data_IF_733438959787
#
_entry.id   IF_733438959787
#
_cell.length_a   1.000
_cell.length_b   1.000
_cell.length_c   1.000
_cell.angle_alpha   90.00
_cell.angle_beta   90.00
_cell.angle_gamma   90.00
#
_symmetry.space_group_name_H-M   'P 1'
#
loop_
_entity.id
_entity.type
_entity.pdbx_description
1 polymer ?
#
# COMPACT_ATOMS: atom_id res chain seq x y z
N UNK A 1 -17.97 33.84 -11.86
CA UNK A 1 -17.69 33.35 -10.28
C UNK A 1 -18.47 31.46 -10.61
N UNK A 2 -18.90 31.57 -11.54
CA UNK A 2 -20.01 30.28 -11.97
C UNK A 2 -18.05 29.60 -13.00
N UNK A 3 -17.36 29.82 -13.50
CA UNK A 3 -16.00 29.11 -14.51
C UNK A 3 -15.19 28.51 -13.03
N UNK A 4 -14.89 29.62 -11.92
CA UNK A 4 -14.39 29.22 -10.88
C UNK A 4 -14.62 27.79 -10.31
N UNK A 5 -16.04 28.32 -9.94
CA UNK A 5 -16.71 27.19 -9.29
C UNK A 5 -16.37 25.92 -10.24
N UNK A 6 -16.88 25.56 -11.38
CA UNK A 6 -16.55 24.74 -12.55
C UNK A 6 -15.26 24.03 -12.08
N UNK A 7 -14.33 24.89 -11.98
CA UNK A 7 -13.18 24.62 -12.73
C UNK A 7 -12.61 23.74 -11.08
N UNK A 8 -13.24 24.07 -9.99
CA UNK A 8 -13.15 23.80 -8.83
C UNK A 8 -13.81 22.24 -8.44
N UNK A 9 -14.69 22.21 -8.92
CA UNK A 9 -15.34 21.07 -9.27
C UNK A 9 -14.55 19.85 -9.68
N UNK A 10 -14.39 20.20 -11.11
CA UNK A 10 -13.68 19.04 -12.08
C UNK A 10 -12.25 19.04 -11.12
N UNK A 11 -11.62 19.48 -10.50
CA UNK A 11 -9.85 19.27 -9.77
C UNK A 11 -10.49 18.47 -8.39
N UNK A 12 -11.58 18.65 -7.79
CA UNK A 12 -11.84 17.61 -6.65
C UNK A 12 -12.53 16.32 -7.24
N UNK A 13 -12.91 16.58 -8.02
CA UNK A 13 -13.37 14.94 -8.89
C UNK A 13 -12.43 14.20 -9.00
N UNK A 14 -10.82 14.87 -10.10
CA UNK A 14 -9.90 14.34 -10.31
C UNK A 14 -9.40 13.64 -8.91
N UNK A 15 -9.19 14.83 -7.98
CA UNK A 15 -8.20 14.29 -7.09
C UNK A 15 -9.32 13.34 -5.93
N UNK A 16 -10.44 13.10 -6.13
CA UNK A 16 -11.18 12.10 -5.23
C UNK A 16 -11.04 11.00 -5.98
N UNK A 17 -10.90 10.86 -7.90
CA UNK A 17 -10.57 9.34 -8.62
C UNK A 17 -9.10 8.61 -8.48
N UNK A 18 -8.30 10.26 -8.58
CA UNK A 18 -7.00 9.14 -7.95
C UNK A 18 -6.59 8.80 -6.47
N UNK A 19 -7.17 9.56 -5.38
CA UNK A 19 -7.57 9.18 -3.88
C UNK A 19 -7.81 7.63 -4.30
N UNK A 20 -8.81 7.52 -4.69
CA UNK A 20 -9.51 5.75 -5.12
C UNK A 20 -8.78 4.73 -5.48
N UNK A 21 -7.58 5.51 -6.63
CA UNK A 21 -6.75 4.59 -7.64
C UNK A 21 -5.62 4.01 -6.52
N UNK A 22 -5.21 5.44 -5.35
CA UNK A 22 -3.81 4.86 -4.38
C UNK A 22 -4.76 4.17 -3.19
N UNK A 23 -6.08 4.14 -2.65
CA UNK A 23 -6.45 3.62 -1.62
C UNK A 23 -6.18 2.19 -2.50
N UNK A 24 -6.86 2.12 -3.75
CA UNK A 24 -6.68 0.20 -4.44
C UNK A 24 -5.42 -0.26 -4.29
N UNK A 25 -4.33 0.49 -4.68
CA UNK A 25 -3.01 0.58 -4.91
C UNK A 25 -2.46 -0.18 -3.26
N UNK A 26 -2.91 0.39 -2.68
CA UNK A 26 -2.62 0.31 -1.08
C UNK A 26 -2.97 -0.88 -0.76
N UNK A 27 -4.63 -1.43 -0.69
CA UNK A 27 -5.43 -2.56 -0.39
C UNK A 27 -4.28 -3.84 -1.06
N UNK A 28 -4.02 -3.63 -2.54
CA UNK A 28 -3.16 -4.63 -2.99
C UNK A 28 -2.27 -4.80 -2.45
N UNK A 29 -0.91 -3.84 -2.39
CA UNK A 29 0.02 -4.28 -1.59
C UNK A 29 0.03 -4.96 -0.33
N UNK A 30 -0.85 -4.48 0.64
CA UNK A 30 -1.26 -4.90 1.81
C UNK A 30 -1.63 -6.34 1.80
N UNK A 31 -2.49 -6.91 0.88
CA UNK A 31 -3.07 -7.94 0.65
C UNK A 31 -1.35 -9.27 -0.06
N UNK A 32 -0.48 -8.39 -0.63
CA UNK A 32 0.74 -8.72 -0.97
C UNK A 32 1.56 -9.61 0.58
N UNK A 33 1.90 -7.96 0.95
CA UNK A 33 2.45 -8.12 2.09
C UNK A 33 1.88 -9.44 3.39
N UNK A 34 0.54 -9.42 3.33
CA UNK A 34 -0.04 -10.29 4.18
C UNK A 34 0.21 -12.18 3.98
N UNK A 35 -0.07 -11.80 2.87
CA UNK A 35 0.42 -13.52 2.23
C UNK A 35 1.59 -13.74 2.10
N UNK A 36 2.77 -12.98 2.27
CA UNK A 36 4.22 -13.09 2.30
C UNK A 36 4.37 -13.26 4.09
N UNK A 37 3.83 -12.44 4.81
CA UNK A 37 3.87 -12.82 6.37
C UNK A 37 3.54 -14.24 6.52
N UNK A 38 2.62 -14.43 6.59
CA UNK A 38 2.26 -16.06 6.59
C UNK A 38 3.30 -16.77 5.94
N UNK A 39 3.50 -16.93 4.39
CA UNK A 39 4.42 -18.02 3.91
C UNK A 39 5.83 -17.76 4.96
N UNK A 40 6.15 -16.78 5.49
CA UNK A 40 7.30 -16.51 6.54
C UNK A 40 7.08 -16.89 7.90
N UNK A 41 6.15 -17.35 8.20
CA UNK A 41 5.35 -17.47 9.81
C UNK A 41 5.55 -16.80 10.19
N UNK A 42 5.83 -15.19 9.71
CA UNK A 42 5.69 -13.87 11.23
C UNK A 42 4.13 -13.39 11.26
N UNK A 43 3.86 -13.55 12.65
CA UNK A 43 2.68 -13.46 13.32
C UNK A 43 2.04 -11.85 13.16
N UNK A 44 2.52 -10.77 12.80
CA UNK A 44 2.10 -9.88 13.13
C UNK A 44 3.12 -8.61 12.43
N UNK A 45 2.58 -8.04 11.52
CA UNK A 45 3.14 -6.36 10.88
C UNK A 45 2.67 -5.69 12.15
N UNK A 46 3.25 -5.08 12.79
CA UNK A 46 3.25 -4.29 13.38
C UNK A 46 1.89 -2.94 13.26
N UNK A 47 0.95 -2.63 14.01
CA UNK A 47 -0.13 -2.07 13.45
C UNK A 47 0.01 -0.47 13.05
N UNK A 48 1.00 0.09 13.42
CA UNK A 48 1.74 1.12 13.26
C UNK A 48 2.27 1.73 11.73
N UNK A 49 2.86 0.94 11.02
CA UNK A 49 4.05 1.25 9.67
C UNK A 49 3.61 0.09 8.39
N UNK A 50 2.54 0.61 7.65
CA UNK A 50 2.27 -0.44 6.36
C UNK A 50 4.35 -0.74 5.95
N UNK A 51 4.86 -1.50 5.88
CA UNK A 51 6.12 -2.02 5.78
C UNK A 51 5.07 -2.60 3.84
N UNK A 52 6.23 -1.96 2.89
CA UNK A 52 6.36 -1.76 1.76
C UNK A 52 6.60 -3.67 1.34
N UNK A 53 5.56 -4.09 0.40
CA UNK A 53 5.86 -5.28 0.02
C UNK A 53 7.43 -5.75 -0.29
N UNK A 54 7.93 -4.33 -1.27
CA UNK A 54 9.76 -5.02 -2.08
C UNK A 54 10.52 -5.09 -0.05
N UNK A 55 10.30 -4.09 0.94
CA UNK A 55 10.76 -4.47 2.11
C UNK A 55 10.47 -5.59 2.91
N UNK A 56 9.29 -5.81 2.93
CA UNK A 56 8.96 -7.03 3.68
C UNK A 56 9.64 -8.25 3.32
N UNK A 57 9.53 -8.25 1.16
CA UNK A 57 10.17 -9.35 0.47
C UNK A 57 11.58 -9.47 0.47
N UNK A 58 12.22 -8.24 0.71
CA UNK A 58 13.80 -8.04 1.29
C UNK A 58 14.54 -8.82 2.03
N UNK A 59 13.11 -8.38 3.54
CA UNK A 59 13.68 -8.86 4.52
C UNK A 59 13.32 -10.20 5.01
N UNK A 60 12.26 -11.00 4.22
CA UNK A 60 11.77 -12.39 3.98
C UNK A 60 13.14 -13.28 3.50
N UNK A 61 14.16 -12.65 2.58
CA UNK A 61 14.83 -13.21 2.15
C UNK A 61 16.17 -12.97 2.82
N UNK A 62 16.39 -12.22 3.89
CA UNK A 62 17.36 -11.91 4.16
C UNK A 62 17.66 -13.15 5.72
N UNK A 63 16.32 -13.37 6.32
CA UNK A 63 15.88 -14.33 7.26
C UNK A 63 15.80 -15.85 6.63
N UNK A 64 15.78 -15.49 5.37
CA UNK A 64 15.91 -17.11 4.71
C UNK A 64 17.45 -17.27 4.28
N UNK A 65 17.89 -16.78 3.80
CA UNK A 65 19.69 -16.41 3.65
C UNK A 65 20.24 -16.91 5.13
N UNK A 66 20.04 -16.29 5.82
CA UNK A 66 20.66 -16.21 7.59
C UNK A 66 20.51 -17.43 8.26
N UNK A 67 18.97 -18.10 7.77
CA UNK A 67 18.96 -19.85 8.31
C UNK A 67 19.45 -20.25 7.98
N UNK A 68 20.18 -20.78 6.47
CA UNK A 68 20.50 -20.94 5.60
C UNK A 68 22.74 -21.35 5.53
#
# INVERSE_FOLDING_TARGET
>A
MEEKLQMLTNHSEKLIEARDELAMMLAEEKGDVARLAVAVGVASLDVGYVMSYNVSLEECCRILIEKY
#
